data_IF_810351306898
#
_entry.id   IF_810351306898
#
_cell.length_a   1.000
_cell.length_b   1.000
_cell.length_c   1.000
_cell.angle_alpha   90.00
_cell.angle_beta   90.00
_cell.angle_gamma   90.00
#
_symmetry.space_group_name_H-M   'P 1'
#
loop_
_entity.id
_entity.type
_entity.pdbx_description
1 polymer ?
#
# COMPACT_ATOMS: atom_id res chain seq x y z
N UNK A 1 9.90 5.41 27.47
CA UNK A 1 9.70 3.89 28.26
C UNK A 1 9.24 2.80 27.02
N UNK A 2 10.38 1.97 26.48
CA UNK A 2 10.53 1.70 25.16
C UNK A 2 9.34 0.50 25.49
N UNK A 3 8.53 0.09 26.68
CA UNK A 3 7.81 -1.28 26.24
C UNK A 3 6.48 -0.92 25.46
N UNK A 4 6.19 0.61 25.76
CA UNK A 4 4.77 1.19 25.07
C UNK A 4 4.91 2.21 24.05
N UNK A 5 6.36 2.01 23.21
CA UNK A 5 5.97 2.26 22.12
C UNK A 5 5.86 0.62 21.10
N UNK A 6 6.16 -0.16 21.32
CA UNK A 6 5.91 -2.02 21.24
C UNK A 6 4.55 -2.48 20.89
N UNK A 7 4.16 -1.85 22.50
CA UNK A 7 2.83 -2.70 22.31
C UNK A 7 1.75 -1.66 21.44
N UNK A 8 1.98 -0.65 21.19
CA UNK A 8 0.94 0.66 20.48
C UNK A 8 1.52 0.29 18.68
N UNK A 9 2.50 -0.03 18.68
CA UNK A 9 2.82 -1.19 17.10
C UNK A 9 2.37 -2.11 17.12
N UNK A 10 2.00 -3.07 17.82
CA UNK A 10 1.50 -3.93 18.11
C UNK A 10 -0.51 -4.19 17.91
N UNK A 11 -0.86 -3.27 18.60
CA UNK A 11 -1.97 -2.76 18.60
C UNK A 11 -2.25 -2.24 17.05
N UNK A 12 -1.45 -1.93 16.35
CA UNK A 12 -1.86 -1.14 14.87
C UNK A 12 -1.59 -2.26 14.04
N UNK A 13 -0.60 -3.57 14.01
CA UNK A 13 -0.56 -4.35 13.25
C UNK A 13 -2.15 -5.74 13.89
N UNK A 14 -2.36 -5.44 14.78
CA UNK A 14 -3.38 -6.64 15.10
C UNK A 14 -4.93 -5.78 14.49
N UNK A 15 -4.88 -4.77 14.49
CA UNK A 15 -5.99 -4.02 13.58
C UNK A 15 -6.04 -4.34 11.99
N UNK A 16 -4.98 -5.00 11.58
CA UNK A 16 -4.91 -5.75 10.10
C UNK A 16 -5.62 -7.03 9.82
N UNK A 17 -6.51 -7.24 9.19
CA UNK A 17 -7.76 -7.84 9.03
C UNK A 17 -7.22 -8.59 7.50
N UNK A 18 -8.55 -9.24 6.90
CA UNK A 18 -8.72 -9.99 6.05
C UNK A 18 -9.33 -8.78 5.08
N UNK A 19 -9.98 -7.75 5.35
CA UNK A 19 -10.39 -7.22 4.72
C UNK A 19 -9.62 -5.67 3.76
N UNK A 20 -8.39 -6.01 4.56
CA UNK A 20 -7.24 -4.85 3.66
C UNK A 20 -6.64 -5.42 2.35
N UNK A 21 -7.00 -4.17 1.59
CA UNK A 21 -5.76 -4.17 0.45
C UNK A 21 -4.27 -3.53 0.94
N UNK A 22 -3.20 -4.19 0.93
CA UNK A 22 -1.90 -3.69 1.19
C UNK A 22 -1.09 -3.34 -0.20
N UNK A 23 -0.48 -1.91 -0.14
CA UNK A 23 -0.03 -1.50 -1.47
C UNK A 23 1.40 -0.96 -1.08
N UNK A 24 2.43 -1.87 -1.39
CA UNK A 24 4.09 -1.56 -1.16
C UNK A 24 3.88 -0.37 -2.52
N UNK A 25 4.71 0.41 -2.23
CA UNK A 25 5.28 1.88 -3.34
C UNK A 25 7.24 1.75 -2.94
N UNK A 26 7.41 1.78 -4.03
CA UNK A 26 9.04 1.97 -4.68
C UNK A 26 9.30 3.37 -4.79
N UNK A 27 9.10 4.13 -4.36
CA UNK A 27 9.37 5.78 -4.51
C UNK A 27 10.75 5.94 -5.19
N UNK A 28 10.90 6.67 -6.94
CA UNK A 28 11.55 7.21 -7.30
C UNK A 28 11.61 8.40 -7.64
N UNK A 29 12.35 9.30 -8.01
CA UNK A 29 12.91 10.53 -8.27
C UNK A 29 11.22 11.31 -9.47
N UNK A 30 11.54 9.92 -11.12
CA UNK A 30 10.23 10.32 -12.07
C UNK A 30 9.08 9.46 -11.99
N UNK A 31 9.38 7.97 -11.48
CA UNK A 31 8.46 7.11 -12.07
C UNK A 31 8.77 6.37 -10.77
N UNK A 32 7.63 6.23 -9.91
CA UNK A 32 7.13 5.18 -8.73
C UNK A 32 6.30 3.82 -9.43
N UNK A 33 7.02 2.63 -8.96
CA UNK A 33 6.21 1.46 -8.72
C UNK A 33 5.37 1.11 -7.49
N UNK A 34 4.14 0.66 -7.56
CA UNK A 34 3.55 0.33 -6.52
C UNK A 34 3.00 -1.24 -7.03
N UNK A 35 2.86 -2.26 -5.73
CA UNK A 35 2.62 -3.32 -6.00
C UNK A 35 1.36 -3.50 -4.42
N UNK A 36 0.51 -4.40 -5.44
CA UNK A 36 -0.88 -4.72 -4.09
C UNK A 36 -0.53 -5.94 -3.65
N UNK A 37 -1.32 -6.49 -2.65
CA UNK A 37 -1.19 -7.42 -1.80
C UNK A 37 -2.34 -7.66 -0.97
N UNK A 38 -2.66 -8.90 -0.51
CA UNK A 38 -3.79 -9.25 0.66
C UNK A 38 -2.87 -9.24 2.21
N UNK A 39 -3.72 -8.93 3.26
CA UNK A 39 -3.22 -8.96 4.54
C UNK A 39 -2.06 -10.18 4.27
N UNK A 40 -1.84 -11.48 4.20
CA UNK A 40 -0.75 -12.19 4.03
C UNK A 40 0.14 -12.25 3.32
N UNK A 41 0.16 -10.71 2.41
CA UNK A 41 1.41 -10.53 1.15
C UNK A 41 1.27 -11.27 0.17
N UNK A 42 -0.18 -12.03 -0.53
CA UNK A 42 -0.57 -12.14 -1.33
C UNK A 42 -0.42 -11.72 -2.48
N UNK A 43 -0.11 -11.13 -3.50
CA UNK A 43 0.17 -10.64 -4.85
C UNK A 43 -1.54 -10.60 -5.21
N UNK A 44 -2.24 -9.42 -5.33
CA UNK A 44 -3.89 -9.55 -6.37
C UNK A 44 -3.98 -8.26 -7.42
N UNK A 45 -3.14 -8.12 -7.29
CA UNK A 45 -2.73 -7.09 -9.35
C UNK A 45 -1.70 -8.24 -9.98
N UNK A 46 -2.63 -8.05 -11.38
CA UNK A 46 -1.82 -8.86 -12.42
C UNK A 46 -0.56 -8.61 -12.65
N UNK A 47 0.06 -6.91 -12.73
CA UNK A 47 1.00 -6.44 -12.37
C UNK A 47 0.98 -5.64 -11.68
N UNK A 48 1.79 -5.00 -11.24
CA UNK A 48 2.22 -3.95 -10.51
C UNK A 48 1.81 -2.27 -11.49
N UNK A 49 1.72 -1.24 -10.54
CA UNK A 49 1.58 -0.02 -11.03
C UNK A 49 2.73 0.62 -11.43
N UNK A 50 3.41 1.47 -12.56
CA UNK A 50 4.38 2.45 -12.95
C UNK A 50 3.08 3.88 -12.58
N UNK A 51 3.55 4.99 -12.06
CA UNK A 51 3.34 6.12 -11.89
C UNK A 51 3.94 7.12 -11.94
N UNK A 52 3.81 8.11 -12.75
CA UNK A 52 4.91 9.13 -12.43
C UNK A 52 5.17 10.20 -10.99
N UNK A 53 5.92 10.93 -10.56
CA UNK A 53 5.99 12.02 -9.53
C UNK A 53 5.04 12.78 -10.19
N UNK A 54 3.88 13.16 -10.52
CA UNK A 54 3.25 14.40 -10.48
C UNK A 54 1.47 13.86 -9.98
N UNK A 55 1.07 14.73 -10.09
CA UNK A 55 -0.78 14.92 -9.74
C UNK A 55 -1.17 13.81 -10.52
N UNK A 56 -1.27 13.90 -11.26
CA UNK A 56 -1.83 12.71 -12.51
C UNK A 56 -1.42 11.25 -12.11
N UNK A 57 0.24 10.76 -12.01
CA UNK A 57 0.36 9.88 -11.19
C UNK A 57 0.35 9.20 -10.15
N UNK A 58 -0.17 10.41 -8.99
CA UNK A 58 -1.18 9.74 -7.86
C UNK A 58 -2.55 9.52 -8.03
N UNK A 59 -2.93 10.41 -8.93
CA UNK A 59 -4.61 10.14 -9.44
C UNK A 59 -4.87 8.33 -10.09
N UNK A 60 -3.76 8.44 -11.15
CA UNK A 60 -3.90 6.70 -11.37
C UNK A 60 -3.60 6.17 -10.45
N UNK A 61 -2.21 6.18 -9.64
CA UNK A 61 -2.28 5.42 -8.00
C UNK A 61 -3.87 5.11 -7.38
N UNK A 62 -4.50 6.19 -6.98
CA UNK A 62 -5.94 6.55 -6.78
C UNK A 62 -6.86 5.08 -6.83
N UNK A 63 -7.12 5.69 -8.70
CA UNK A 63 -7.90 4.54 -9.63
C UNK A 63 -7.20 3.54 -8.85
N UNK A 64 -6.03 3.04 -9.66
CA UNK A 64 -5.71 1.57 -9.55
C UNK A 64 -6.05 0.78 -8.03
N UNK A 65 -5.76 1.37 -7.14
CA UNK A 65 -5.94 1.45 -5.57
C UNK A 65 -7.96 0.80 -5.16
N UNK A 66 -8.24 1.89 -5.75
CA UNK A 66 -9.85 1.62 -5.51
C UNK A 66 -10.60 0.77 -6.75
N UNK A 67 -9.74 0.66 -8.15
CA UNK A 67 -10.45 -0.72 -8.43
C UNK A 67 -10.07 -2.23 -7.87
N UNK A 68 -9.11 -2.47 -7.08
CA UNK A 68 -8.43 -3.48 -6.85
C UNK A 68 -9.26 -3.70 -5.07
N UNK A 69 -9.68 -2.67 -4.72
CA UNK A 69 -10.65 -2.86 -3.71
C UNK A 69 -11.81 -2.96 -4.13
N UNK A 70 -12.34 -2.49 -4.51
CA UNK A 70 -14.26 -3.11 -5.36
C UNK A 70 -14.08 -4.42 -5.46
N UNK A 71 -12.63 -5.23 -6.94
CA UNK A 71 -13.01 -6.16 -6.89
C UNK A 71 -12.69 -7.39 -6.10
N UNK A 72 -11.97 -6.82 -5.18
CA UNK A 72 -11.67 -8.00 -4.07
C UNK A 72 -12.82 -8.02 -3.16
N UNK A 73 -13.23 -7.03 -2.72
CA UNK A 73 -13.77 -6.69 -1.77
C UNK A 73 -13.49 -6.02 -0.53
N UNK A 74 -12.29 -5.52 -0.99
CA UNK A 74 -11.56 -5.37 0.48
C UNK A 74 -12.33 -3.93 1.19
N UNK A 75 -12.29 -3.74 1.72
CA UNK A 75 -12.86 -1.77 2.68
C UNK A 75 -11.98 -1.07 3.50
N UNK A 76 -10.73 -1.78 3.32
CA UNK A 76 -9.64 -0.80 4.03
C UNK A 76 -8.36 -1.34 2.94
N UNK A 77 -7.49 -0.20 3.67
CA UNK A 77 -6.34 0.48 2.59
C UNK A 77 -5.04 0.60 3.78
N UNK A 78 -3.99 -0.45 3.46
CA UNK A 78 -2.73 0.01 4.17
C UNK A 78 -2.02 0.61 3.15
N UNK A 79 -1.12 1.55 3.04
CA UNK A 79 -0.11 2.27 2.22
C UNK A 79 0.82 2.10 2.73
N UNK A 80 2.46 1.26 2.42
CA UNK A 80 3.60 1.47 2.82
C UNK A 80 4.67 2.35 1.48
N UNK A 81 5.26 3.43 2.11
CA UNK A 81 5.90 4.30 1.11
C UNK A 81 7.42 4.16 1.49
N UNK A 82 8.27 3.36 0.86
CA UNK A 82 9.63 3.87 0.81
C UNK A 82 10.51 4.77 0.02
N UNK A 83 10.94 5.94 0.59
CA UNK A 83 11.72 6.57 -0.32
C UNK A 83 13.25 6.47 -0.10
N UNK A 84 13.72 5.69 -1.70
CA UNK A 84 14.86 5.27 -2.24
C UNK A 84 15.78 6.85 -1.95
N UNK A 85 16.36 7.53 -0.82
CA UNK A 85 17.17 8.51 -0.61
C UNK A 85 18.55 8.25 -1.69
N UNK A 86 17.95 9.31 -3.33
CA UNK A 86 19.02 9.31 -4.04
C UNK A 86 19.45 10.57 -4.47
#
# INVERSE_FOLDING_TARGET
>A
MKFKEIDAQNQRVEQITTSHLVVGIDMAKEIHVAQATNFRGIVVSKRHLSFSNSIEGFEKLSRWMSELQQKHRLKRLIIGMESLLV
#
